data_IF_568352771260
#
_entry.id   IF_568352771260
#
_cell.length_a   1.000
_cell.length_b   1.000
_cell.length_c   1.000
_cell.angle_alpha   90.00
_cell.angle_beta   90.00
_cell.angle_gamma   90.00
#
_symmetry.space_group_name_H-M   'P 1'
#
loop_
_entity.id
_entity.type
_entity.pdbx_description
1 polymer ?
#
# COMPACT_ATOMS: atom_id res chain seq x y z
N UNK A 1 -3.77 -8.81 -11.27
CA UNK A 1 -5.15 -9.71 -11.25
C UNK A 1 -5.39 -9.59 -9.51
N UNK A 2 -5.04 -8.71 -8.85
CA UNK A 2 -5.31 -8.53 -7.03
C UNK A 2 -4.48 -9.55 -6.15
N UNK A 3 -4.40 -9.97 -6.97
CA UNK A 3 -3.84 -11.39 -6.11
C UNK A 3 -2.44 -11.15 -4.95
N UNK A 4 -1.91 -10.44 -4.87
CA UNK A 4 -1.17 -10.45 -3.77
C UNK A 4 -0.74 -11.49 -2.98
N UNK A 5 -2.09 -11.72 -1.98
CA UNK A 5 -2.11 -12.92 -0.75
C UNK A 5 -0.99 -14.27 -1.13
N UNK A 6 -1.56 -14.61 -2.76
CA UNK A 6 -0.85 -15.66 -3.22
C UNK A 6 0.52 -16.09 -3.43
N UNK A 7 0.95 -14.82 -3.36
CA UNK A 7 2.50 -14.86 -3.59
C UNK A 7 3.49 -15.42 -4.43
N UNK A 8 2.70 -14.85 -5.39
CA UNK A 8 3.73 -15.21 -6.16
C UNK A 8 4.39 -13.75 -7.01
N UNK A 9 5.37 -13.65 -7.34
CA UNK A 9 5.89 -12.45 -8.30
C UNK A 9 6.95 -12.97 -9.33
N UNK A 10 6.90 -12.37 -10.08
CA UNK A 10 8.02 -12.69 -11.01
C UNK A 10 9.27 -11.68 -11.77
N UNK A 11 10.17 -11.98 -12.12
CA UNK A 11 10.83 -10.95 -12.49
C UNK A 11 11.99 -11.56 -13.98
N UNK A 12 12.10 -11.09 -14.57
CA UNK A 12 12.73 -11.05 -16.19
C UNK A 12 13.93 -10.37 -16.26
N UNK A 13 15.20 -11.61 -16.49
CA UNK A 13 16.64 -11.10 -16.76
C UNK A 13 16.75 -11.43 -18.17
N UNK A 14 17.65 -10.16 -18.81
CA UNK A 14 17.92 -10.18 -19.94
C UNK A 14 19.12 -10.96 -20.13
N UNK A 15 19.12 -11.47 -21.67
CA UNK A 15 20.20 -12.52 -22.36
C UNK A 15 21.54 -12.04 -21.61
N UNK A 16 21.69 -11.10 -22.09
CA UNK A 16 23.32 -10.36 -21.38
C UNK A 16 23.40 -10.72 -20.06
N UNK A 17 22.50 -10.46 -19.34
CA UNK A 17 22.98 -11.26 -17.70
C UNK A 17 22.94 -12.54 -17.39
N UNK A 18 23.50 -13.42 -18.12
CA UNK A 18 23.11 -14.99 -18.17
C UNK A 18 23.74 -15.16 -16.82
N UNK A 19 25.26 -14.75 -16.59
CA UNK A 19 25.51 -15.27 -15.14
C UNK A 19 24.74 -14.60 -13.90
N UNK A 20 24.28 -13.45 -13.98
CA UNK A 20 23.17 -12.90 -13.18
C UNK A 20 22.34 -13.94 -12.75
N UNK A 21 21.53 -14.58 -14.19
CA UNK A 21 20.72 -15.80 -13.90
C UNK A 21 20.88 -17.27 -13.22
N UNK A 22 22.29 -17.22 -13.32
CA UNK A 22 22.79 -18.62 -13.05
C UNK A 22 22.56 -18.24 -11.62
N UNK A 23 23.54 -17.62 -11.34
CA UNK A 23 23.82 -17.21 -9.74
C UNK A 23 22.56 -16.95 -8.67
N UNK A 24 21.37 -16.18 -8.95
CA UNK A 24 20.33 -16.03 -8.75
C UNK A 24 19.56 -17.36 -9.11
N UNK A 25 19.30 -18.17 -9.24
CA UNK A 25 18.37 -19.85 -9.66
C UNK A 25 19.38 -20.64 -8.39
N UNK A 26 20.67 -20.43 -8.39
CA UNK A 26 21.52 -21.59 -7.45
C UNK A 26 20.58 -20.74 -6.05
N UNK A 27 21.21 -19.49 -5.55
CA UNK A 27 20.39 -18.75 -4.13
C UNK A 27 19.08 -19.09 -4.08
N UNK A 28 17.80 -19.26 -5.22
CA UNK A 28 16.55 -19.18 -4.82
C UNK A 28 16.72 -20.92 -4.48
N UNK A 29 17.24 -21.80 -5.15
CA UNK A 29 17.61 -23.30 -4.59
C UNK A 29 17.86 -23.45 -3.30
N UNK A 30 18.30 -22.31 -2.77
CA UNK A 30 18.98 -22.42 -1.58
C UNK A 30 18.42 -21.85 -0.69
N UNK A 31 17.77 -21.18 -0.51
CA UNK A 31 16.78 -20.38 -0.15
C UNK A 31 15.33 -20.74 0.46
N UNK A 32 14.77 -20.59 -0.82
CA UNK A 32 12.92 -20.20 -0.69
C UNK A 32 12.63 -21.48 -1.90
N UNK A 33 13.38 -22.33 -2.77
CA UNK A 33 12.94 -23.49 -3.44
C UNK A 33 12.30 -22.37 -4.79
N UNK A 34 10.91 -22.90 -4.52
CA UNK A 34 10.18 -22.56 -5.58
C UNK A 34 8.54 -22.05 -4.93
N UNK A 35 8.13 -20.92 -6.09
CA UNK A 35 6.54 -20.88 -5.28
C UNK A 35 5.88 -21.88 -5.12
N UNK A 36 4.60 -22.58 -4.45
CA UNK A 36 3.48 -23.46 -4.70
C UNK A 36 3.39 -23.51 -6.02
N UNK A 37 3.25 -24.36 -6.62
CA UNK A 37 2.83 -25.19 -7.85
C UNK A 37 1.50 -25.15 -8.30
N UNK A 38 0.02 -25.07 -7.62
CA UNK A 38 -0.73 -24.76 -7.79
C UNK A 38 -1.14 -23.55 -8.03
N UNK A 39 -0.30 -22.56 -7.66
CA UNK A 39 -0.16 -20.83 -7.62
C UNK A 39 0.46 -20.83 -8.92
N UNK A 40 1.82 -21.46 -9.44
CA UNK A 40 2.32 -21.48 -10.55
C UNK A 40 1.52 -21.72 -11.85
N UNK A 41 0.37 -22.53 -11.72
CA UNK A 41 -0.07 -23.24 -12.92
C UNK A 41 -1.77 -22.07 -12.87
N UNK A 42 -2.31 -21.22 -11.10
CA UNK A 42 -3.39 -20.78 -11.45
C UNK A 42 -2.63 -19.19 -12.16
N UNK A 43 -1.21 -19.08 -11.88
CA UNK A 43 -0.59 -17.87 -13.00
C UNK A 43 -0.72 -17.94 -14.19
N UNK A 44 -0.55 -19.24 -15.07
CA UNK A 44 -0.92 -19.26 -16.37
C UNK A 44 -2.46 -18.22 -16.83
N UNK A 45 -3.52 -18.62 -16.09
CA UNK A 45 -4.64 -18.27 -16.49
C UNK A 45 -4.39 -16.55 -16.11
N UNK A 46 -3.59 -16.22 -15.38
CA UNK A 46 -3.77 -14.75 -14.61
C UNK A 46 -3.32 -13.81 -15.85
N UNK A 47 -2.03 -14.43 -15.89
CA UNK A 47 -1.29 -14.02 -17.40
C UNK A 47 -1.72 -13.74 -18.90
N UNK A 48 -2.80 -14.79 -18.92
CA UNK A 48 -3.07 -15.36 -20.44
C UNK A 48 -4.40 -14.36 -20.66
N UNK A 49 -4.89 -14.05 -19.59
CA UNK A 49 -6.71 -13.18 -20.52
C UNK A 49 -5.91 -11.74 -20.02
N UNK A 50 -7.10 -11.30 -20.68
CA UNK A 50 -7.14 -9.64 -20.39
C UNK A 50 -7.83 -9.43 -19.24
N UNK A 51 -7.58 -8.88 -18.22
CA UNK A 51 -7.96 -7.90 -16.99
C UNK A 51 -7.95 -6.52 -17.08
N UNK A 52 -7.75 -6.11 -18.23
CA UNK A 52 -7.87 -4.07 -18.42
C UNK A 52 -8.56 -3.76 -17.77
N UNK A 53 -10.41 -4.69 -17.46
CA UNK A 53 -11.26 -3.44 -16.85
C UNK A 53 -11.17 -3.69 -15.68
N UNK A 54 -10.95 -4.78 -14.95
CA UNK A 54 -10.04 -5.08 -13.86
C UNK A 54 -9.38 -4.21 -13.27
N UNK A 55 -8.02 -4.45 -14.31
CA UNK A 55 -6.82 -3.15 -13.81
C UNK A 55 -7.18 -1.23 -13.66
N UNK A 56 -8.17 -1.89 -15.10
CA UNK A 56 -8.16 -0.18 -14.86
C UNK A 56 -9.22 0.33 -13.56
N UNK A 57 -10.14 -0.30 -13.25
CA UNK A 57 -11.43 -0.03 -12.23
C UNK A 57 -10.21 0.15 -10.94
N UNK A 58 -9.35 -0.80 -10.69
CA UNK A 58 -8.78 -1.02 -9.18
C UNK A 58 -7.94 0.05 -9.25
N UNK A 59 -6.90 0.36 -10.21
CA UNK A 59 -6.15 1.91 -10.72
C UNK A 59 -7.05 3.43 -10.27
N UNK A 60 -8.08 3.13 -10.72
CA UNK A 60 -9.26 4.23 -10.64
C UNK A 60 -10.11 4.41 -9.05
N UNK A 61 -9.92 3.53 -8.52
CA UNK A 61 -10.47 3.41 -7.04
C UNK A 61 -9.19 3.81 -6.00
N UNK A 62 -7.90 3.43 -6.50
CA UNK A 62 -6.79 3.62 -5.53
C UNK A 62 -6.57 4.83 -5.88
N UNK A 63 -6.35 5.31 -6.76
CA UNK A 63 -5.92 6.79 -7.26
C UNK A 63 -6.96 7.91 -6.30
N UNK A 64 -8.52 7.47 -6.52
CA UNK A 64 -9.09 8.41 -5.89
C UNK A 64 -9.21 8.38 -4.38
N UNK A 65 -8.89 6.73 -3.87
CA UNK A 65 -8.82 6.72 -2.28
C UNK A 65 -7.11 7.12 -1.83
N UNK A 66 -5.78 7.27 -2.65
CA UNK A 66 -4.85 7.62 -2.10
C UNK A 66 -4.53 8.95 -1.99
N UNK A 67 -5.36 9.82 -3.29
CA UNK A 67 -5.34 11.30 -3.19
C UNK A 67 -6.26 11.81 -1.98
N UNK A 68 -7.42 11.32 -1.81
CA UNK A 68 -8.50 11.73 -0.86
C UNK A 68 -7.33 11.72 0.59
N UNK A 69 -6.63 10.79 0.59
CA UNK A 69 -5.78 10.11 2.36
C UNK A 69 -4.83 11.51 2.18
N UNK A 70 -3.60 11.51 1.21
CA UNK A 70 -2.95 12.73 0.59
C UNK A 70 -3.46 13.99 1.22
N UNK A 71 -4.56 14.32 0.52
CA UNK A 71 -5.55 15.65 0.33
C UNK A 71 -5.77 16.38 1.75
N UNK A 72 -6.30 15.12 2.54
CA UNK A 72 -6.85 15.32 4.01
C UNK A 72 -5.51 15.03 4.90
N UNK A 73 -4.60 14.53 4.72
CA UNK A 73 -3.41 14.35 5.80
C UNK A 73 -2.45 15.70 5.58
N UNK A 74 -2.01 15.86 4.82
CA UNK A 74 -1.06 16.63 4.22
C UNK A 74 -1.45 18.35 5.47
N UNK A 75 -0.26 18.64 6.17
CA UNK A 75 -0.63 19.70 6.95
C UNK A 75 0.94 20.02 7.61
N UNK A 76 0.73 21.13 8.05
CA UNK A 76 2.25 21.24 8.60
C UNK A 76 2.97 20.60 9.60
N UNK A 77 2.08 19.61 10.17
CA UNK A 77 2.92 18.14 10.82
C UNK A 77 3.12 17.47 10.58
N UNK A 78 2.17 17.35 8.99
CA UNK A 78 2.38 15.93 8.36
C UNK A 78 3.16 16.46 6.92
N UNK A 79 4.07 15.54 6.79
CA UNK A 79 5.07 16.04 5.28
C UNK A 79 4.22 14.81 4.55
N UNK A 80 3.96 14.36 3.53
CA UNK A 80 3.49 13.17 2.60
C UNK A 80 3.89 13.48 0.96
N UNK A 81 4.35 12.81 0.08
CA UNK A 81 4.16 12.91 -1.12
C UNK A 81 3.27 11.97 -1.80
N UNK A 82 2.51 13.28 -2.69
CA UNK A 82 1.64 12.72 -3.60
C UNK A 82 1.61 11.35 -4.14
N UNK A 83 0.77 10.57 -3.63
CA UNK A 83 0.76 8.71 -4.55
C UNK A 83 0.75 8.91 -6.16
N UNK A 84 1.43 8.49 -6.82
CA UNK A 84 2.06 7.75 -8.34
C UNK A 84 1.81 6.56 -8.48
N UNK A 85 1.21 6.03 -7.45
CA UNK A 85 1.00 4.53 -7.76
C UNK A 85 0.71 3.59 -6.69
N UNK A 86 0.45 2.25 -6.42
CA UNK A 86 0.25 1.40 -5.30
C UNK A 86 -1.00 2.21 -4.56
N UNK A 87 -0.79 1.22 -2.90
CA UNK A 87 -1.47 1.60 -2.23
C UNK A 87 -1.18 1.83 -0.74
N UNK A 88 0.32 2.10 -0.81
CA UNK A 88 1.11 2.84 0.09
C UNK A 88 1.32 4.18 0.20
N UNK A 89 1.75 5.13 1.00
CA UNK A 89 1.91 6.32 1.53
C UNK A 89 2.90 6.07 2.75
N UNK A 90 4.05 7.20 2.78
CA UNK A 90 5.03 7.57 3.43
C UNK A 90 4.81 8.83 4.22
N UNK A 91 4.06 8.70 5.29
CA UNK A 91 3.52 10.28 6.27
C UNK A 91 4.75 10.34 7.12
N UNK A 92 5.57 11.36 7.03
CA UNK A 92 6.61 11.72 7.76
C UNK A 92 5.72 13.01 8.71
N UNK A 93 5.84 12.62 10.32
CA UNK A 93 5.47 13.50 11.67
C UNK A 93 6.35 14.37 12.12
N UNK A 94 5.62 15.48 12.19
CA UNK A 94 6.88 16.76 13.00
C UNK A 94 6.61 16.85 13.90
N UNK A 95 7.12 15.29 15.02
CA UNK A 95 7.48 15.15 16.13
C UNK A 95 8.36 15.20 16.85
N UNK A 96 8.59 15.28 18.23
CA UNK A 96 9.87 15.66 19.11
C UNK A 96 9.53 15.16 20.52
N UNK A 97 8.08 14.65 20.38
CA UNK A 97 8.03 13.51 21.80
C UNK A 97 8.47 12.31 21.77
N UNK A 98 8.78 11.31 20.54
CA UNK A 98 8.91 10.01 20.57
C UNK A 98 10.35 10.06 20.31
N UNK A 99 11.42 8.99 20.44
CA UNK A 99 12.57 9.01 20.35
C UNK A 99 12.36 8.30 19.00
N UNK A 100 11.72 7.64 18.99
CA UNK A 100 11.86 6.63 17.53
C UNK A 100 10.79 6.38 16.69
N UNK A 101 10.41 5.98 15.32
CA UNK A 101 9.54 5.43 14.71
C UNK A 101 8.60 4.21 15.56
N UNK A 102 9.24 3.82 15.81
CA UNK A 102 8.55 2.50 16.82
C UNK A 102 7.70 2.92 17.66
N UNK A 103 8.34 3.43 18.66
CA UNK A 103 7.31 4.15 19.63
C UNK A 103 6.37 5.02 19.64
N UNK A 104 6.64 5.92 18.26
CA UNK A 104 5.19 6.86 17.70
C UNK A 104 4.24 5.81 16.62
N UNK A 105 4.70 4.74 16.22
CA UNK A 105 3.62 3.77 15.81
C UNK A 105 3.00 3.04 17.00
N UNK A 106 3.38 2.89 17.45
CA UNK A 106 2.87 1.96 19.23
C UNK A 106 1.55 3.54 20.03
N UNK A 107 2.86 3.91 20.14
CA UNK A 107 1.40 5.43 20.61
C UNK A 107 0.45 5.98 20.30
N UNK A 108 0.39 5.62 18.71
CA UNK A 108 -0.52 6.09 17.55
C UNK A 108 -1.36 4.71 17.77
N UNK A 109 -1.02 3.91 17.67
CA UNK A 109 -2.25 2.77 17.73
C UNK A 109 -2.62 2.66 18.88
N UNK A 110 -2.21 2.64 20.08
CA UNK A 110 -2.88 2.82 21.43
C UNK A 110 -3.82 3.72 21.30
N UNK A 111 -3.61 5.08 20.85
CA UNK A 111 -4.57 6.57 21.05
C UNK A 111 -5.50 6.45 20.31
N UNK A 112 -5.12 5.80 19.35
CA UNK A 112 -6.42 5.92 18.05
C UNK A 112 -6.96 4.36 17.46
N UNK A 113 -5.78 3.50 17.46
CA UNK A 113 -6.74 1.90 16.52
C UNK A 113 -6.26 1.98 15.52
N UNK A 114 -5.70 3.04 14.94
CA UNK A 114 -5.07 3.04 13.68
C UNK A 114 -3.64 2.39 13.43
N UNK A 115 -3.40 1.09 13.06
CA UNK A 115 -1.76 0.66 12.87
C UNK A 115 -1.06 1.46 11.84
N UNK A 116 -0.01 1.68 11.88
CA UNK A 116 1.08 1.97 10.69
C UNK A 116 2.10 1.08 11.61
N UNK A 117 2.87 0.95 9.87
CA UNK A 117 4.14 0.45 10.42
C UNK A 117 5.45 1.21 10.15
N UNK A 118 6.60 1.26 11.24
CA UNK A 118 7.33 2.27 11.43
C UNK A 118 8.51 2.08 10.03
N UNK A 119 8.95 3.33 9.88
CA UNK A 119 9.68 3.25 8.38
C UNK A 119 11.27 2.75 8.63
N UNK A 120 11.63 2.46 9.45
CA UNK A 120 12.62 1.64 10.38
C UNK A 120 12.61 0.25 9.63
N UNK A 121 11.54 -0.12 9.63
CA UNK A 121 11.19 -1.50 8.80
C UNK A 121 11.33 -1.68 7.68
N UNK A 122 11.40 -0.31 7.18
CA UNK A 122 11.92 -0.36 5.35
C UNK A 122 13.21 0.25 5.37
N UNK A 123 14.14 0.32 6.46
CA UNK A 123 15.50 0.47 6.27
C UNK A 123 15.74 2.58 6.61
N UNK A 124 14.84 3.27 6.52
CA UNK A 124 14.87 4.20 7.35
C UNK A 124 15.21 4.47 8.69
N UNK A 125 15.91 5.73 8.66
CA UNK A 125 16.25 6.14 10.31
C UNK A 125 15.45 6.00 10.89
N UNK A 126 16.13 5.30 12.20
CA UNK A 126 14.18 5.05 13.60
C UNK A 126 14.34 6.58 13.84
N UNK A 127 14.83 7.35 13.84
CA UNK A 127 14.57 8.75 14.66
C UNK A 127 13.69 9.88 13.63
N UNK A 128 13.86 8.65 12.26
CA UNK A 128 12.64 9.87 11.39
C UNK A 128 11.08 9.24 11.72
N UNK A 129 10.55 10.14 11.80
CA UNK A 129 9.03 9.90 12.60
C UNK A 129 8.32 9.79 11.46
N UNK A 130 9.10 8.26 10.69
CA UNK A 130 8.20 8.21 9.16
C UNK A 130 7.69 6.93 9.05
N UNK A 131 5.94 6.82 8.58
CA UNK A 131 5.39 5.36 9.06
C UNK A 131 4.88 4.93 7.39
N UNK A 132 4.65 3.47 7.41
CA UNK A 132 4.04 3.02 6.06
C UNK A 132 2.40 2.76 6.56
N UNK A 133 1.39 3.78 5.32
CA UNK A 133 0.47 3.91 5.83
C UNK A 133 -0.24 3.20 4.54
N UNK A 134 -0.95 2.18 4.88
CA UNK A 134 -1.53 1.79 3.84
C UNK A 134 -3.39 1.97 3.83
N UNK A 135 -3.81 2.01 2.57
CA UNK A 135 -5.19 2.89 2.65
C UNK A 135 -6.04 2.18 1.93
N UNK A 136 -6.00 0.72 1.72
CA UNK A 136 -7.02 -0.29 1.72
C UNK A 136 -7.90 -1.00 2.23
N UNK A 137 -8.12 -0.76 3.26
CA UNK A 137 -9.15 -0.89 4.18
C UNK A 137 -10.51 -0.26 3.69
N UNK A 138 -11.20 -1.29 2.64
CA UNK A 138 -12.31 -1.09 2.08
C UNK A 138 -12.73 -2.46 1.33
N UNK A 139 -14.26 -2.65 1.09
CA UNK A 139 -14.46 -3.66 0.25
C UNK A 139 -14.40 -3.08 -1.51
N UNK A 140 -13.31 -3.87 -1.81
CA UNK A 140 -12.82 -3.10 -3.17
C UNK A 140 -13.66 -3.42 -4.11
N UNK A 141 -14.35 -4.99 -4.02
CA UNK A 141 -15.71 -5.50 -4.52
C UNK A 141 -16.90 -5.12 -5.04
N UNK A 142 -17.33 -4.54 -3.31
CA UNK A 142 -18.65 -3.49 -3.33
C UNK A 142 -18.30 -2.03 -4.11
N UNK A 143 -17.16 -1.40 -3.75
CA UNK A 143 -16.73 -0.16 -4.61
C UNK A 143 -16.55 -0.72 -5.94
N UNK A 144 -16.15 -1.58 -6.80
CA UNK A 144 -15.94 -1.92 -7.99
C UNK A 144 -17.66 -2.21 -8.81
N UNK A 145 -18.10 -2.95 -7.91
CA UNK A 145 -19.71 -3.10 -8.51
C UNK A 145 -20.32 -1.55 -8.37
N UNK A 146 -19.91 -0.87 -8.02
CA UNK A 146 -21.01 0.33 -7.57
C UNK A 146 -20.04 1.47 -8.43
N UNK A 147 -19.19 1.45 -9.20
CA UNK A 147 -18.74 2.30 -9.77
C UNK A 147 -18.95 2.02 -11.63
N UNK A 148 -19.70 2.38 -12.23
CA UNK A 148 -19.81 2.10 -13.40
C UNK A 148 -18.58 3.15 -14.14
N UNK A 149 -17.90 2.10 -15.10
CA UNK A 149 -17.09 1.95 -16.53
C UNK A 149 -17.11 3.76 -16.43
N UNK A 150 -15.86 4.52 -15.97
CA UNK A 150 -15.36 5.81 -16.64
C UNK A 150 -16.34 6.64 -15.53
N UNK A 151 -16.90 6.43 -14.34
CA UNK A 151 -17.52 7.60 -13.51
C UNK A 151 -16.39 7.95 -12.68
N UNK A 152 -16.12 9.15 -12.35
CA UNK A 152 -15.58 10.13 -12.10
C UNK A 152 -15.09 9.67 -10.62
N UNK A 153 -14.69 9.13 -9.60
CA UNK A 153 -15.12 8.90 -8.06
C UNK A 153 -14.52 10.37 -7.31
N UNK A 154 -15.69 10.64 -7.03
CA UNK A 154 -15.74 11.70 -5.89
C UNK A 154 -15.70 11.74 -4.70
N UNK A 155 -15.54 12.51 -3.41
CA UNK A 155 -15.82 12.24 -2.27
C UNK A 155 -16.56 11.51 -1.29
N UNK A 156 -18.02 11.84 -2.38
CA UNK A 156 -18.96 11.15 -1.81
C UNK A 156 -19.27 9.73 -1.90
N UNK A 157 -18.58 9.34 -2.65
CA UNK A 157 -18.38 7.73 -3.10
C UNK A 157 -17.45 7.01 -2.17
N UNK A 158 -16.16 7.83 -1.53
CA UNK A 158 -15.38 7.64 -1.27
C UNK A 158 -15.66 7.42 0.25
N UNK A 159 -16.39 8.28 1.04
CA UNK A 159 -16.93 8.72 2.08
C UNK A 159 -17.94 7.06 2.38
N UNK A 160 -18.94 6.71 0.86
CA UNK A 160 -20.00 5.45 1.36
C UNK A 160 -19.12 4.55 1.23
N UNK A 161 -18.11 4.24 0.18
CA UNK A 161 -17.41 2.56 0.12
C UNK A 161 -15.71 2.57 0.91
N UNK A 162 -15.25 3.73 1.51
CA UNK A 162 -14.16 3.15 2.46
C UNK A 162 -14.40 4.14 3.47
N UNK A 163 -15.39 3.72 3.98
CA UNK A 163 -15.40 4.72 5.30
C UNK A 163 -14.44 4.68 6.27
N UNK A 164 -14.18 3.13 6.57
CA UNK A 164 -12.90 2.85 7.48
C UNK A 164 -11.32 3.60 7.15
N UNK A 165 -10.98 3.89 6.05
CA UNK A 165 -10.03 4.68 5.28
C UNK A 165 -10.07 6.10 5.83
N UNK A 166 -11.44 7.09 5.72
CA UNK A 166 -12.16 8.39 5.78
C UNK A 166 -11.80 8.17 7.78
N UNK A 167 -12.46 7.43 8.56
CA UNK A 167 -12.48 7.12 9.68
C UNK A 167 -10.60 7.22 10.40
N UNK A 168 -9.65 6.31 9.59
CA UNK A 168 -8.55 5.98 10.34
C UNK A 168 -7.49 7.65 10.00
N UNK A 169 -8.02 8.48 8.53
CA UNK A 169 -7.27 9.65 8.25
C UNK A 169 -7.81 10.71 9.39
N UNK A 170 -9.03 10.40 9.71
CA UNK A 170 -9.44 11.56 10.55
C UNK A 170 -9.03 11.35 11.90
N UNK A 171 -8.63 10.31 12.20
CA UNK A 171 -8.28 9.57 13.58
C UNK A 171 -6.06 10.13 13.49
N UNK A 172 -5.87 9.86 12.39
CA UNK A 172 -4.40 10.36 12.36
C UNK A 172 -4.13 11.95 12.23
N UNK A 173 -5.47 12.71 11.35
CA UNK A 173 -5.37 13.83 11.91
C UNK A 173 -5.27 14.80 13.10
N UNK A 174 -6.14 14.21 14.09
CA UNK A 174 -6.20 14.48 15.36
C UNK A 174 -5.11 14.48 16.39
N UNK A 175 -4.69 13.29 15.95
CA UNK A 175 -3.94 12.64 16.67
C UNK A 175 -2.20 13.84 17.06
N UNK A 176 -2.15 13.74 14.93
CA UNK A 176 -0.89 14.69 14.70
C UNK A 176 -0.84 16.09 15.33
N UNK A 177 -2.38 16.55 15.26
CA UNK A 177 -2.47 17.47 16.40
C UNK A 177 -2.75 17.87 17.78
N UNK A 178 -2.63 16.48 18.20
CA UNK A 178 -2.10 16.62 19.60
C UNK A 178 -0.99 16.46 20.24
N UNK A 179 0.03 16.29 18.94
CA UNK A 179 1.23 15.97 19.81
C UNK A 179 2.50 16.99 19.13
#
# INVERSE_FOLDING_TARGET
CGAGGWRLGYFIIPETLNDLKKSINVLASETFSSVSAPIQYAAITAYSNDHSEFVNSSKNILKAVGNYVYENLKSNKVTINKPQGGFYLMPEFSNKSFSTSSEMCDNLLQKTGVALLPGSDFGFDNKRMLARLSFTDFNGQEFMNNIKNNKKIDKDLILKFAPKVVEGVNKLKKWSESI
#
